data_IF_020536206706
#
_entry.id   IF_020536206706
#
_cell.length_a   1.000
_cell.length_b   1.000
_cell.length_c   1.000
_cell.angle_alpha   90.00
_cell.angle_beta   90.00
_cell.angle_gamma   90.00
#
_symmetry.space_group_name_H-M   'P 1'
#
loop_
_entity.id
_entity.type
_entity.pdbx_description
1 polymer ?
#
# COMPACT_ATOMS: atom_id res chain seq x y z
N UNK A 1 -16.34 17.25 -9.10
CA UNK A 1 -16.82 16.43 -8.75
C UNK A 1 -16.76 15.41 -10.32
N UNK A 2 -16.39 14.50 -10.85
CA UNK A 2 -16.68 13.64 -11.85
C UNK A 2 -17.50 12.40 -11.79
N UNK A 3 -18.78 12.33 -12.14
CA UNK A 3 -19.29 11.14 -12.32
C UNK A 3 -18.77 9.85 -13.44
N UNK A 4 -18.55 9.26 -13.09
CA UNK A 4 -18.17 7.75 -13.42
C UNK A 4 -19.78 6.34 -13.71
N UNK A 5 -20.01 5.90 -14.90
CA UNK A 5 -21.06 5.24 -14.99
C UNK A 5 -20.53 3.97 -15.97
N UNK A 6 -20.41 2.99 -15.07
CA UNK A 6 -20.32 1.73 -15.30
C UNK A 6 -21.16 0.25 -15.15
N UNK A 7 -21.07 -0.47 -16.00
CA UNK A 7 -21.75 -1.89 -15.80
C UNK A 7 -21.26 -3.00 -15.28
N UNK A 8 -21.21 -3.32 -14.55
CA UNK A 8 -20.53 -4.96 -14.01
C UNK A 8 -21.55 -5.61 -13.19
N UNK A 9 -21.16 -7.11 -13.14
CA UNK A 9 -21.90 -8.23 -13.54
C UNK A 9 -22.48 -8.37 -12.20
N UNK A 10 -23.41 -9.00 -11.98
CA UNK A 10 -24.74 -8.92 -10.77
C UNK A 10 -24.40 -9.81 -9.52
N UNK A 11 -23.35 -10.88 -10.17
CA UNK A 11 -22.79 -11.45 -8.29
C UNK A 11 -21.70 -10.52 -7.96
N UNK A 12 -21.32 -9.69 -9.03
CA UNK A 12 -19.85 -8.44 -8.12
C UNK A 12 -21.03 -7.55 -7.38
N UNK A 13 -22.20 -6.91 -8.09
CA UNK A 13 -23.11 -6.01 -7.39
C UNK A 13 -23.41 -6.44 -6.06
N UNK A 14 -23.70 -7.57 -6.20
CA UNK A 14 -24.45 -8.38 -4.48
C UNK A 14 -23.05 -8.34 -3.67
N UNK A 15 -21.69 -8.50 -4.10
CA UNK A 15 -20.83 -8.75 -2.85
C UNK A 15 -20.48 -7.77 -2.35
N UNK A 16 -20.30 -6.74 -3.54
CA UNK A 16 -20.19 -5.12 -2.65
C UNK A 16 -20.89 -4.61 -2.34
N UNK A 17 -22.83 -4.94 -2.41
CA UNK A 17 -23.55 -4.35 -1.28
C UNK A 17 -23.76 -5.15 0.01
N UNK A 18 -23.64 -6.25 0.29
CA UNK A 18 -23.37 -7.28 1.40
C UNK A 18 -21.90 -6.42 1.92
N UNK A 19 -20.89 -6.31 1.32
CA UNK A 19 -19.63 -6.04 2.59
C UNK A 19 -20.03 -4.47 2.65
N UNK A 20 -20.36 -3.56 1.76
CA UNK A 20 -20.56 -1.78 2.57
C UNK A 20 -21.91 -1.85 3.31
N UNK A 21 -22.86 -2.69 3.65
CA UNK A 21 -24.18 -2.39 4.29
C UNK A 21 -23.30 -3.24 5.75
N UNK A 22 -22.66 -4.26 5.94
CA UNK A 22 -21.83 -4.86 6.57
C UNK A 22 -21.36 -3.58 7.99
N UNK A 23 -20.56 -2.77 7.46
CA UNK A 23 -19.71 -1.50 8.15
C UNK A 23 -20.17 -0.41 7.46
N UNK A 24 -21.63 -0.03 7.76
CA UNK A 24 -22.54 0.74 7.40
C UNK A 24 -21.95 1.63 6.22
N UNK A 25 -21.81 1.28 5.10
CA UNK A 25 -21.39 2.24 3.85
C UNK A 25 -22.17 2.27 2.73
N UNK A 26 -22.04 3.25 1.54
CA UNK A 26 -22.85 3.26 0.74
C UNK A 26 -21.85 2.59 -0.49
N UNK A 27 -22.61 1.67 -1.19
CA UNK A 27 -22.00 1.06 -2.16
C UNK A 27 -21.12 2.00 -3.05
N UNK A 28 -21.23 3.20 -3.05
CA UNK A 28 -20.77 4.35 -3.54
C UNK A 28 -19.27 5.14 -3.33
N UNK A 29 -19.55 4.76 -2.16
CA UNK A 29 -17.98 5.33 -0.76
C UNK A 29 -17.35 4.01 -0.50
N UNK A 30 -17.86 2.66 -0.93
CA UNK A 30 -16.83 1.76 -0.98
C UNK A 30 -16.04 1.56 -2.30
N UNK A 31 -17.01 1.72 -3.09
CA UNK A 31 -16.19 2.08 -5.04
C UNK A 31 -15.09 2.89 -4.53
N UNK A 32 -15.22 3.88 -4.07
CA UNK A 32 -14.38 5.32 -4.31
C UNK A 32 -13.34 5.18 -3.50
N UNK A 33 -13.47 4.36 -2.34
CA UNK A 33 -12.25 3.68 -0.97
C UNK A 33 -11.61 3.12 -1.85
N UNK A 34 -11.80 1.88 -2.44
CA UNK A 34 -11.29 0.55 -2.76
C UNK A 34 -10.61 1.10 -3.85
N UNK A 35 -11.24 1.97 -5.17
CA UNK A 35 -10.55 2.50 -5.90
C UNK A 35 -9.17 3.50 -5.67
N UNK A 36 -9.71 4.63 -4.70
CA UNK A 36 -8.51 5.39 -4.48
C UNK A 36 -7.55 4.23 -3.52
N UNK A 37 -7.53 3.36 -2.90
CA UNK A 37 -6.61 2.26 -1.73
C UNK A 37 -6.28 1.77 -2.98
N UNK A 38 -6.55 1.26 -4.39
CA UNK A 38 -6.17 0.46 -5.40
C UNK A 38 -4.94 1.27 -6.25
N UNK A 39 -5.40 3.05 -6.70
CA UNK A 39 -4.63 3.75 -7.05
C UNK A 39 -3.24 4.04 -6.12
N UNK A 40 -3.54 4.02 -4.75
CA UNK A 40 -2.24 4.76 -4.04
C UNK A 40 -1.40 3.44 -4.16
N UNK A 41 -1.58 1.89 -3.71
CA UNK A 41 -0.86 0.81 -4.25
C UNK A 41 -0.21 0.39 -5.77
N UNK A 42 -0.83 1.33 -5.97
CA UNK A 42 -0.08 0.75 -7.50
C UNK A 42 0.97 2.24 -7.48
N UNK A 43 0.55 3.31 -7.43
CA UNK A 43 1.79 4.49 -7.71
C UNK A 43 2.89 4.36 -6.61
N UNK A 44 2.39 3.72 -5.57
CA UNK A 44 3.22 3.67 -4.21
C UNK A 44 4.43 2.52 -4.93
N UNK A 45 4.11 1.63 -6.08
CA UNK A 45 5.63 0.73 -6.56
C UNK A 45 6.34 1.64 -7.24
N UNK A 46 5.41 2.85 -8.46
CA UNK A 46 6.15 3.52 -9.13
C UNK A 46 7.22 4.39 -8.14
N UNK A 47 6.20 4.87 -7.38
CA UNK A 47 7.30 6.21 -6.21
C UNK A 47 8.43 5.38 -5.72
N UNK A 48 8.25 3.99 -5.09
CA UNK A 48 9.72 3.48 -4.67
C UNK A 48 10.71 2.82 -5.86
N UNK A 49 10.31 2.37 -7.00
CA UNK A 49 11.15 2.28 -8.07
C UNK A 49 11.98 3.63 -8.37
N UNK A 50 11.27 4.81 -8.91
CA UNK A 50 11.89 5.92 -8.98
C UNK A 50 12.97 6.23 -7.70
N UNK A 51 12.44 6.37 -6.49
CA UNK A 51 13.43 6.47 -4.82
C UNK A 51 14.57 5.90 -4.92
N UNK A 52 14.65 4.65 -5.77
CA UNK A 52 15.30 3.40 -5.72
C UNK A 52 16.82 3.78 -6.69
N UNK A 53 16.20 4.36 -7.66
CA UNK A 53 16.97 5.12 -8.91
C UNK A 53 18.18 6.23 -8.18
N UNK A 54 17.83 6.87 -7.10
CA UNK A 54 18.53 7.62 -6.75
C UNK A 54 19.51 7.06 -5.44
N UNK A 55 19.38 5.57 -5.11
CA UNK A 55 20.23 5.38 -4.00
C UNK A 55 21.62 5.52 -4.65
N UNK A 56 22.35 5.86 -3.14
CA UNK A 56 23.53 5.81 -3.09
C UNK A 56 24.33 4.71 -1.88
N UNK A 57 24.73 3.69 -2.69
CA UNK A 57 24.82 2.50 -2.16
C UNK A 57 26.54 2.79 -1.35
N UNK A 58 27.31 3.28 -1.90
CA UNK A 58 28.31 3.77 -1.12
C UNK A 58 28.11 4.52 -0.16
N UNK A 59 27.61 5.22 -0.05
CA UNK A 59 27.03 6.14 0.92
C UNK A 59 26.33 5.59 2.22
N UNK A 60 25.65 4.76 1.42
CA UNK A 60 24.67 3.83 2.19
C UNK A 60 25.98 2.60 3.57
N UNK A 61 26.51 2.15 2.60
CA UNK A 61 27.89 1.42 3.55
C UNK A 61 28.68 2.50 4.27
N UNK A 62 29.26 3.58 3.93
CA UNK A 62 29.62 4.24 4.53
C UNK A 62 29.14 4.41 6.29
N UNK A 63 27.85 4.77 6.20
CA UNK A 63 26.91 5.37 7.44
C UNK A 63 26.61 3.88 7.92
N UNK A 64 26.47 2.87 7.70
CA UNK A 64 26.15 1.58 8.10
C UNK A 64 27.56 1.22 9.16
N UNK A 65 28.78 1.70 8.21
CA UNK A 65 29.91 0.87 9.11
C UNK A 65 30.26 2.12 10.09
N UNK A 66 29.87 3.42 10.44
CA UNK A 66 29.77 3.67 11.96
C UNK A 66 28.69 2.95 13.22
N UNK A 67 27.80 2.25 12.63
CA UNK A 67 27.42 1.51 13.95
C UNK A 67 28.35 0.36 14.67
N UNK A 68 28.54 1.01 15.84
CA UNK A 68 29.55 -0.02 16.31
C UNK A 68 28.76 -1.77 15.84
N UNK A 69 30.11 -2.68 16.11
CA UNK A 69 29.62 -4.01 15.85
C UNK A 69 29.45 -4.56 16.93
N UNK A 70 28.23 -5.11 17.60
CA UNK A 70 27.97 -5.83 18.90
C UNK A 70 26.71 -6.97 19.09
N UNK A 71 26.83 -7.79 19.49
CA UNK A 71 25.48 -8.48 19.79
C UNK A 71 23.98 -7.84 19.31
N UNK A 72 23.00 -8.19 18.56
CA UNK A 72 21.60 -8.09 18.98
C UNK A 72 21.55 -7.56 20.20
N UNK A 73 20.51 -7.03 20.41
CA UNK A 73 19.94 -6.72 21.56
C UNK A 73 19.13 -7.56 22.09
N UNK A 74 18.60 -7.91 23.32
CA UNK A 74 18.30 -9.27 23.92
C UNK A 74 16.47 -9.07 23.21
N UNK A 75 16.17 -10.31 22.35
CA UNK A 75 14.44 -10.10 21.59
C UNK A 75 14.92 -10.22 19.99
N UNK A 76 16.03 -9.19 19.06
CA UNK A 76 16.42 -8.74 17.85
C UNK A 76 17.29 -10.38 17.63
N UNK A 77 17.50 -11.36 18.30
CA UNK A 77 18.32 -11.83 17.56
C UNK A 77 17.30 -12.87 16.55
N UNK A 78 18.43 -13.30 15.79
CA UNK A 78 17.74 -14.17 14.25
C UNK A 78 17.19 -15.17 15.16
N UNK A 79 15.98 -15.94 14.45
CA UNK A 79 15.23 -17.36 14.73
C UNK A 79 16.12 -18.42 14.48
#
# INVERSE_FOLDING_TARGET
>A
MSTMSIRIPDSLHRGIKELATKDGYTMNQFIITAAAEKLAALSTVDYLGERAKRADFKEFERIMALIPAGPPDPGDELP
#
